data_IF_141536848428
#
_entry.id   IF_141536848428
#
_cell.length_a   1.000
_cell.length_b   1.000
_cell.length_c   1.000
_cell.angle_alpha   90.00
_cell.angle_beta   90.00
_cell.angle_gamma   90.00
#
_symmetry.space_group_name_H-M   'P 1'
#
loop_
_entity.id
_entity.type
_entity.pdbx_description
1 polymer ?
#
# COMPACT_ATOMS: atom_id res chain seq x y z
N UNK A 1 -22.64 16.06 -2.34
CA UNK A 1 -22.99 17.47 -1.42
C UNK A 1 -21.77 17.45 -0.52
N UNK A 2 -21.42 18.93 -0.41
CA UNK A 2 -20.66 18.29 0.63
C UNK A 2 -20.93 19.94 1.71
N UNK A 3 -20.44 20.19 2.83
CA UNK A 3 -20.62 20.94 3.76
C UNK A 3 -19.38 21.82 4.08
N UNK A 4 -19.30 22.78 4.70
CA UNK A 4 -17.76 22.46 5.84
C UNK A 4 -17.93 24.25 5.82
N UNK A 5 -17.20 24.76 7.45
CA UNK A 5 -17.57 25.14 8.33
C UNK A 5 -16.04 25.99 8.93
N UNK A 6 -15.55 27.06 8.90
CA UNK A 6 -14.27 27.48 9.94
C UNK A 6 -14.71 28.23 10.93
N UNK A 7 -13.95 28.72 12.28
CA UNK A 7 -14.03 29.29 12.96
C UNK A 7 -12.78 30.06 13.15
N UNK A 8 -12.34 31.41 13.39
CA UNK A 8 -11.54 32.30 13.88
C UNK A 8 -11.72 32.53 15.34
N UNK A 9 -10.55 31.75 15.82
CA UNK A 9 -10.75 31.37 17.56
C UNK A 9 -10.42 32.87 18.02
N UNK A 10 -9.86 33.14 17.53
CA UNK A 10 -8.70 34.42 17.90
C UNK A 10 -9.66 35.79 17.69
N UNK A 11 -10.35 35.59 16.57
CA UNK A 11 -11.04 36.97 16.85
C UNK A 11 -12.43 36.89 17.28
N UNK A 12 -12.85 35.62 18.31
CA UNK A 12 -14.33 35.60 18.77
C UNK A 12 -13.42 35.70 20.64
N UNK A 13 -12.20 35.37 21.01
CA UNK A 13 -11.91 34.95 22.22
C UNK A 13 -10.40 35.89 22.36
N UNK A 14 -10.10 36.52 23.68
CA UNK A 14 -8.81 37.37 23.77
C UNK A 14 -8.24 36.12 24.24
N UNK A 15 -7.12 35.46 23.08
CA UNK A 15 -6.10 34.73 23.27
C UNK A 15 -4.64 35.32 23.98
N UNK A 16 -4.01 34.62 24.24
CA UNK A 16 -2.72 35.13 25.42
C UNK A 16 -1.98 35.73 23.58
N UNK A 17 -1.18 37.38 24.10
CA UNK A 17 -0.56 37.26 22.88
C UNK A 17 0.74 37.20 22.26
N UNK A 18 1.07 35.60 22.86
CA UNK A 18 1.61 34.62 22.21
C UNK A 18 1.05 34.08 21.16
N UNK A 19 -0.05 33.74 20.62
CA UNK A 19 -0.86 33.28 19.69
C UNK A 19 -1.72 34.34 19.18
N UNK A 20 -1.11 34.52 17.84
CA UNK A 20 -1.53 35.77 17.39
C UNK A 20 -2.65 35.31 15.70
N UNK A 21 -3.44 33.69 16.18
CA UNK A 21 -3.70 33.38 15.24
C UNK A 21 -4.65 32.26 15.53
N UNK A 22 -5.56 32.04 15.87
CA UNK A 22 -6.42 30.79 16.13
C UNK A 22 -7.85 30.26 15.07
N UNK A 23 -6.95 29.19 14.01
CA UNK A 23 -8.39 28.93 13.40
C UNK A 23 -8.79 26.95 13.62
N UNK A 24 -10.33 26.91 14.10
CA UNK A 24 -10.71 25.55 13.30
C UNK A 24 -11.48 25.61 12.29
N UNK A 25 -11.75 24.61 11.51
CA UNK A 25 -12.53 24.42 10.85
C UNK A 25 -12.50 22.78 10.47
N UNK A 26 -13.67 22.57 9.71
CA UNK A 26 -14.58 20.86 9.80
C UNK A 26 -15.29 21.14 8.76
N UNK A 27 -15.10 19.70 7.72
CA UNK A 27 -15.71 19.37 6.99
C UNK A 27 -16.54 18.07 6.18
N UNK A 28 -17.50 18.34 5.83
CA UNK A 28 -17.76 16.96 5.78
C UNK A 28 -18.31 16.67 3.86
N UNK A 29 -18.11 15.63 3.10
CA UNK A 29 -18.17 15.43 2.05
C UNK A 29 -18.49 14.28 1.34
N UNK A 30 -19.92 13.95 0.74
CA UNK A 30 -19.94 12.80 0.03
C UNK A 30 -19.97 12.94 -1.54
N UNK A 31 -19.05 11.79 -2.10
CA UNK A 31 -18.84 12.06 -3.39
C UNK A 31 -19.18 10.68 -4.43
N UNK A 32 -20.09 10.83 -5.61
CA UNK A 32 -20.09 9.79 -5.99
C UNK A 32 -19.02 9.27 -7.35
N UNK A 33 -18.99 8.31 -7.75
CA UNK A 33 -18.02 8.20 -8.24
C UNK A 33 -18.28 6.93 -9.30
N UNK A 34 -18.81 7.10 -10.89
CA UNK A 34 -19.49 6.17 -11.56
C UNK A 34 -18.50 4.93 -11.56
N UNK A 35 -18.98 4.06 -12.21
CA UNK A 35 -18.66 2.90 -12.26
C UNK A 35 -18.14 2.85 -13.93
N UNK A 36 -16.33 2.13 -14.48
CA UNK A 36 -16.22 2.11 -15.71
C UNK A 36 -17.04 1.91 -16.78
N UNK A 37 -17.07 2.49 -17.94
CA UNK A 37 -17.92 2.39 -19.14
C UNK A 37 -17.75 1.24 -19.60
N UNK A 38 -18.86 0.17 -19.91
CA UNK A 38 -19.23 -0.75 -20.64
C UNK A 38 -18.91 -1.64 -19.34
N UNK A 39 -19.21 -1.28 -18.27
CA UNK A 39 -19.08 -2.66 -17.37
C UNK A 39 -20.85 -3.64 -17.49
N UNK A 40 -21.76 -2.26 -17.37
CA UNK A 40 -22.57 -2.73 -17.32
C UNK A 40 -23.48 -3.51 -19.08
N UNK A 41 -22.76 -2.78 -19.94
CA UNK A 41 -23.57 -3.01 -20.92
C UNK A 41 -21.98 -4.42 -21.87
N UNK A 42 -22.35 -5.68 -22.15
CA UNK A 42 -21.34 -5.85 -22.82
C UNK A 42 -20.84 -5.60 -24.58
N UNK A 43 -19.69 -5.28 -24.58
CA UNK A 43 -19.23 -5.03 -25.84
C UNK A 43 -18.47 -6.16 -26.36
N UNK A 44 -18.68 -6.45 -27.76
CA UNK A 44 -18.00 -7.28 -28.70
C UNK A 44 -17.04 -7.13 -29.45
N UNK A 45 -15.72 -7.24 -29.45
CA UNK A 45 -15.25 -6.96 -30.27
C UNK A 45 -15.01 -7.74 -31.49
N UNK A 46 -14.17 -7.68 -32.56
CA UNK A 46 -13.88 -8.40 -33.67
C UNK A 46 -12.54 -8.20 -33.91
N UNK A 47 -12.41 -10.15 -34.19
CA UNK A 47 -10.66 -9.95 -34.10
C UNK A 47 -10.54 -10.40 -35.62
N UNK A 48 -9.61 -9.12 -36.10
CA UNK A 48 -9.70 -9.41 -37.29
C UNK A 48 -8.05 -10.80 -38.05
N UNK A 49 -7.77 -10.67 -36.94
CA UNK A 49 -6.62 -12.22 -37.07
C UNK A 49 -7.61 -13.97 -36.98
N UNK A 50 -8.60 -13.54 -36.54
CA UNK A 50 -9.22 -15.40 -36.21
C UNK A 50 -11.04 -15.35 -36.86
N UNK A 51 -11.22 -13.65 -37.23
CA UNK A 51 -12.34 -14.05 -38.27
C UNK A 51 -13.22 -13.82 -37.32
N UNK A 52 -13.61 -13.62 -35.96
CA UNK A 52 -14.85 -14.06 -35.01
C UNK A 52 -14.46 -12.72 -33.81
N UNK A 53 -15.89 -12.45 -33.55
CA UNK A 53 -16.37 -12.04 -32.61
C UNK A 53 -15.44 -12.23 -30.96
N UNK A 54 -15.24 -11.73 -30.40
CA UNK A 54 -14.63 -12.46 -28.96
C UNK A 54 -15.47 -12.61 -28.08
N UNK A 55 -15.95 -13.66 -27.21
CA UNK A 55 -16.94 -13.54 -26.51
C UNK A 55 -16.69 -12.58 -25.38
N UNK A 56 -17.40 -11.99 -24.53
CA UNK A 56 -17.70 -11.41 -23.50
C UNK A 56 -17.16 -12.37 -22.25
N UNK A 57 -15.92 -11.78 -21.17
CA UNK A 57 -15.97 -12.74 -20.39
C UNK A 57 -16.56 -12.41 -18.81
N UNK A 58 -17.14 -11.02 -19.07
CA UNK A 58 -17.26 -10.45 -17.94
C UNK A 58 -19.02 -10.94 -18.10
N UNK A 59 -19.49 -11.26 -16.48
CA UNK A 59 -21.31 -11.25 -16.74
C UNK A 59 -21.89 -9.67 -16.54
N UNK A 60 -22.92 -9.67 -17.67
CA UNK A 60 -23.42 -7.84 -17.46
C UNK A 60 -23.88 -7.86 -16.16
N UNK A 61 -24.19 -6.96 -15.54
CA UNK A 61 -24.72 -6.32 -14.37
C UNK A 61 -25.65 -5.35 -14.94
N UNK A 62 -26.69 -4.90 -14.40
CA UNK A 62 -27.45 -3.99 -15.15
C UNK A 62 -27.90 -3.23 -13.70
N UNK A 63 -27.75 -3.65 -12.85
CA UNK A 63 -28.15 -2.67 -11.38
C UNK A 63 -26.86 -2.17 -10.57
N UNK A 64 -25.52 -1.81 -11.33
CA UNK A 64 -24.63 -1.29 -11.07
C UNK A 64 -24.82 0.34 -10.41
N UNK A 65 -24.52 0.34 -9.13
CA UNK A 65 -24.39 1.84 -8.38
C UNK A 65 -23.10 2.32 -8.70
N UNK A 66 -23.11 3.83 -8.21
CA UNK A 66 -21.92 4.37 -8.13
C UNK A 66 -21.10 4.33 -7.48
N UNK A 67 -19.84 4.19 -7.10
CA UNK A 67 -19.10 4.53 -5.36
C UNK A 67 -19.28 5.36 -4.84
N UNK A 68 -19.43 5.41 -3.66
CA UNK A 68 -19.78 6.51 -2.89
C UNK A 68 -18.78 6.40 -1.84
N UNK A 69 -17.84 7.57 -1.42
CA UNK A 69 -17.28 8.30 -0.76
C UNK A 69 -17.56 9.30 0.27
N UNK A 70 -17.69 8.91 1.52
CA UNK A 70 -18.10 9.72 2.47
C UNK A 70 -16.42 10.41 3.36
N UNK A 71 -16.36 11.77 3.28
CA UNK A 71 -15.22 12.11 3.89
C UNK A 71 -15.72 13.04 5.13
N UNK A 72 -14.82 13.11 5.93
CA UNK A 72 -14.67 14.64 7.38
C UNK A 72 -13.55 14.39 7.61
N UNK A 73 -13.23 15.93 7.59
CA UNK A 73 -11.89 16.13 8.28
C UNK A 73 -12.31 17.04 9.36
N UNK A 74 -11.51 17.59 10.32
CA UNK A 74 -11.15 18.17 11.16
C UNK A 74 -9.61 19.02 11.49
N UNK A 75 -9.66 19.90 11.69
CA UNK A 75 -8.39 20.83 11.31
C UNK A 75 -8.11 22.24 12.18
N UNK A 76 -7.23 22.16 12.50
CA UNK A 76 -6.82 23.35 13.30
C UNK A 76 -5.28 23.71 13.00
N UNK A 77 -5.79 25.70 12.29
CA UNK A 77 -4.49 26.35 11.67
C UNK A 77 -4.35 26.76 13.34
N UNK A 78 -3.15 27.00 13.40
CA UNK A 78 -2.61 28.24 14.59
C UNK A 78 -0.86 28.91 14.22
N UNK A 79 -0.68 30.44 14.79
CA UNK A 79 0.51 30.88 14.45
C UNK A 79 0.37 31.56 15.82
N UNK A 80 2.16 31.11 16.25
CA UNK A 80 2.29 31.93 17.60
C UNK A 80 3.80 31.62 17.73
N UNK A 81 4.26 32.77 18.67
CA UNK A 81 5.27 33.21 19.29
C UNK A 81 6.09 34.28 18.14
N UNK A 82 5.17 34.78 17.15
CA UNK A 82 5.17 35.63 16.08
C UNK A 82 6.36 35.13 14.65
N UNK A 83 6.74 33.96 14.88
CA UNK A 83 7.15 32.86 13.74
C UNK A 83 7.20 31.63 13.96
N UNK A 84 6.28 31.05 14.24
CA UNK A 84 5.37 29.81 14.43
C UNK A 84 4.32 29.45 13.42
N UNK A 85 3.93 28.81 12.30
CA UNK A 85 2.65 28.56 11.70
C UNK A 85 2.92 27.11 11.93
N UNK A 86 1.53 26.61 12.40
CA UNK A 86 1.06 25.05 13.09
C UNK A 86 -0.25 24.73 12.03
N UNK A 87 0.04 23.54 11.30
CA UNK A 87 -1.66 23.10 10.62
C UNK A 87 -1.83 21.97 11.32
N UNK A 88 -2.55 21.29 11.42
CA UNK A 88 -2.77 19.97 11.70
C UNK A 88 -4.57 19.53 11.23
N UNK A 89 -4.50 19.00 10.63
CA UNK A 89 -5.33 18.05 9.96
C UNK A 89 -5.94 16.35 10.74
N UNK A 90 -7.07 15.78 10.94
CA UNK A 90 -7.65 14.85 11.17
C UNK A 90 -8.53 14.86 10.25
N UNK A 91 -8.61 13.15 9.53
CA UNK A 91 -9.39 12.40 8.39
C UNK A 91 -9.76 11.29 8.81
N UNK A 92 -11.46 11.28 8.11
CA UNK A 92 -11.93 9.69 7.88
C UNK A 92 -12.44 9.85 6.45
N UNK A 93 -12.54 8.93 5.76
CA UNK A 93 -12.93 8.67 4.55
C UNK A 93 -13.47 6.73 4.17
N UNK A 94 -14.59 7.13 3.70
CA UNK A 94 -15.32 6.13 3.81
C UNK A 94 -15.63 5.34 2.46
N UNK A 95 -15.05 4.39 1.58
CA UNK A 95 -15.60 4.24 -0.04
C UNK A 95 -16.31 3.28 0.23
N UNK A 96 -17.66 3.71 -0.21
CA UNK A 96 -18.69 1.96 -0.22
C UNK A 96 -19.02 1.90 -2.00
N UNK A 97 -19.67 0.88 -1.84
CA UNK A 97 -20.07 -0.19 -3.04
C UNK A 97 -18.70 -0.06 -4.22
N UNK A 98 -17.69 -0.29 -3.55
CA UNK A 98 -16.17 -0.48 -4.23
C UNK A 98 -16.42 -1.58 -5.37
N UNK A 99 -16.09 -1.70 -6.90
CA UNK A 99 -16.53 -2.30 -7.59
C UNK A 99 -15.27 -3.16 -7.42
N UNK A 100 -15.27 -5.12 -7.50
CA UNK A 100 -14.57 -6.28 -6.90
C UNK A 100 -15.03 -7.12 -8.43
N UNK A 101 -13.78 -7.39 -8.68
CA UNK A 101 -13.84 -8.78 -9.90
C UNK A 101 -13.62 -10.20 -8.76
N UNK A 102 -14.85 -10.61 -9.23
CA UNK A 102 -15.09 -12.12 -8.65
C UNK A 102 -14.76 -13.05 -9.76
N UNK A 103 -14.41 -14.21 -9.55
CA UNK A 103 -14.02 -14.85 -10.27
C UNK A 103 -15.50 -15.69 -10.39
N UNK A 104 -15.81 -16.54 -11.71
CA UNK A 104 -16.90 -17.46 -11.76
C UNK A 104 -16.08 -18.47 -12.31
N UNK A 105 -16.88 -20.10 -11.99
CA UNK A 105 -16.76 -21.23 -13.35
C UNK A 105 -16.98 -20.53 -14.74
N UNK A 106 -15.81 -21.27 -15.61
CA UNK A 106 -15.42 -20.95 -16.28
C UNK A 106 -17.26 -21.82 -17.36
N UNK A 107 -17.68 -23.25 -16.88
CA UNK A 107 -18.84 -23.73 -17.28
C UNK A 107 -19.79 -22.21 -17.50
N UNK A 108 -20.22 -21.76 -17.08
CA UNK A 108 -21.39 -20.54 -17.48
C UNK A 108 -21.33 -20.10 -18.70
N UNK A 109 -20.40 -19.64 -19.06
CA UNK A 109 -19.67 -18.75 -20.42
C UNK A 109 -18.85 -17.29 -19.62
N UNK A 110 -18.80 -16.98 -18.51
CA UNK A 110 -18.54 -15.84 -18.15
C UNK A 110 -17.21 -16.46 -17.13
N UNK A 111 -16.10 -15.79 -17.00
CA UNK A 111 -15.26 -15.91 -16.09
C UNK A 111 -15.34 -14.85 -14.80
N UNK A 112 -16.20 -13.84 -14.89
CA UNK A 112 -15.94 -12.74 -13.94
C UNK A 112 -17.14 -12.17 -14.26
N UNK A 113 -17.39 -11.94 -13.02
CA UNK A 113 -18.60 -10.90 -12.62
C UNK A 113 -18.14 -9.17 -11.61
N UNK A 114 -18.55 -8.47 -11.69
CA UNK A 114 -18.25 -7.02 -10.45
C UNK A 114 -19.16 -7.50 -9.50
N UNK A 115 -18.76 -7.12 -8.52
CA UNK A 115 -19.49 -7.56 -6.77
C UNK A 115 -19.26 -5.80 -6.77
N UNK A 116 -20.48 -5.33 -6.24
CA UNK A 116 -20.26 -3.95 -5.50
C UNK A 116 -21.01 -3.15 -4.30
N UNK A 117 -19.66 -4.69 -3.40
CA UNK A 117 -20.05 -4.59 -1.96
C UNK A 117 -18.67 -4.38 -0.99
N UNK A 118 -17.50 -3.67 -1.72
CA UNK A 118 -15.81 -3.02 -1.32
C UNK A 118 -16.25 -2.03 -0.59
N UNK A 119 -16.18 -2.17 0.43
CA UNK A 119 -16.29 -1.02 1.40
C UNK A 119 -14.92 -1.01 2.37
N UNK A 120 -14.56 0.17 1.80
CA UNK A 120 -12.79 0.27 2.42
C UNK A 120 -12.62 1.68 2.64
N UNK A 121 -11.71 2.06 4.25
CA UNK A 121 -11.74 3.12 5.08
C UNK A 121 -10.30 3.78 5.41
N UNK A 122 -10.29 4.76 5.12
CA UNK A 122 -9.06 5.52 5.46
C UNK A 122 -8.84 6.79 6.52
N UNK A 123 -8.10 6.39 7.34
CA UNK A 123 -7.94 7.31 8.63
C UNK A 123 -6.83 7.86 8.57
N UNK A 124 -6.76 9.55 8.70
CA UNK A 124 -5.23 9.89 9.55
C UNK A 124 -5.15 11.27 9.64
N UNK A 125 -3.76 11.37 9.82
CA UNK A 125 -3.38 13.00 10.25
C UNK A 125 -2.52 13.30 9.24
N UNK A 126 -2.10 14.90 9.13
CA UNK A 126 -1.29 15.49 8.73
C UNK A 126 -1.09 16.38 9.69
N UNK A 127 -0.11 17.06 9.51
CA UNK A 127 0.59 18.23 10.37
C UNK A 127 1.55 18.67 9.48
N UNK A 128 1.74 20.00 9.73
CA UNK A 128 2.93 20.93 9.33
C UNK A 128 3.22 21.78 10.50
N UNK A 129 4.60 22.28 10.35
CA UNK A 129 5.04 23.52 11.81
C UNK A 129 6.30 23.68 10.48
N UNK A 130 6.33 25.34 10.83
CA UNK A 130 7.25 26.27 9.99
C UNK A 130 7.51 27.46 11.14
N UNK A 131 8.63 27.39 10.77
CA UNK A 131 8.99 28.60 11.81
C UNK A 131 10.07 29.59 10.30
N UNK A 132 9.65 30.96 10.73
CA UNK A 132 10.57 31.67 9.88
C UNK A 132 10.74 32.90 10.46
N UNK A 133 12.56 33.04 10.58
CA UNK A 133 12.62 34.28 11.25
C UNK A 133 13.73 35.13 10.73
N UNK A 134 14.09 36.34 10.90
CA UNK A 134 15.41 37.24 9.99
C UNK A 134 15.65 38.11 11.50
N UNK A 135 17.19 37.69 11.69
CA UNK A 135 18.19 38.18 12.65
C UNK A 135 19.45 39.27 11.46
N UNK A 136 18.97 40.14 11.61
CA UNK A 136 20.11 41.02 10.54
C UNK A 136 19.82 40.92 9.33
N UNK A 137 20.88 40.11 8.67
CA UNK A 137 21.41 39.71 8.03
C UNK A 137 21.10 38.60 7.16
N UNK A 138 21.01 37.91 8.68
CA UNK A 138 20.79 36.15 8.63
C UNK A 138 18.86 35.76 8.68
N UNK A 139 18.71 35.14 7.70
CA UNK A 139 17.27 34.63 7.22
C UNK A 139 17.36 33.19 8.19
N UNK A 140 16.69 32.65 8.57
CA UNK A 140 16.26 31.20 8.89
C UNK A 140 14.65 30.81 8.35
N UNK A 141 14.52 29.62 7.72
CA UNK A 141 13.53 29.35 6.81
C UNK A 141 13.14 27.98 7.67
N UNK A 142 12.30 27.14 8.35
CA UNK A 142 12.27 25.50 8.18
C UNK A 142 10.67 25.13 8.61
N UNK A 143 10.32 24.37 7.41
CA UNK A 143 9.30 23.69 7.48
C UNK A 143 9.57 22.12 7.85
N UNK A 144 8.87 21.35 8.52
CA UNK A 144 8.28 19.67 9.06
C UNK A 144 6.93 19.49 8.68
N UNK A 145 6.69 18.52 7.79
CA UNK A 145 5.52 18.01 7.60
C UNK A 145 5.42 16.61 7.91
N UNK A 146 4.28 16.16 8.44
CA UNK A 146 4.47 15.06 8.99
C UNK A 146 2.94 14.12 8.61
N UNK A 147 2.86 13.08 8.02
CA UNK A 147 1.56 12.38 7.51
C UNK A 147 1.19 10.77 8.10
N UNK A 148 0.09 10.33 8.27
CA UNK A 148 -0.14 9.13 8.39
C UNK A 148 -1.16 8.49 8.48
N UNK A 149 -1.45 7.56 7.89
CA UNK A 149 -2.50 7.17 6.96
C UNK A 149 -3.06 6.03 7.41
N UNK A 150 -4.00 5.05 7.65
CA UNK A 150 -4.41 3.88 8.21
C UNK A 150 -5.29 3.53 7.32
N UNK A 151 -5.26 2.51 6.15
CA UNK A 151 -5.89 1.70 5.29
C UNK A 151 -6.80 0.89 5.94
N UNK A 152 -8.06 0.26 6.11
CA UNK A 152 -8.37 -0.70 6.27
C UNK A 152 -10.05 -1.09 5.35
N UNK A 153 -10.10 -2.56 5.06
CA UNK A 153 -11.12 -3.18 4.16
C UNK A 153 -12.01 -3.67 5.25
N UNK A 154 -13.21 -2.79 4.86
CA UNK A 154 -14.34 -3.41 5.95
C UNK A 154 -14.97 -4.49 5.33
N UNK A 155 -15.44 -4.82 4.51
CA UNK A 155 -16.07 -5.91 3.58
C UNK A 155 -15.60 -5.96 2.17
N UNK A 156 -15.20 -7.39 1.42
CA UNK A 156 -15.17 -7.45 0.40
C UNK A 156 -16.49 -8.06 -0.46
N UNK A 157 -16.82 -9.07 -0.88
CA UNK A 157 -17.91 -9.39 -1.02
C UNK A 157 -19.21 -10.43 0.37
N UNK A 158 -20.07 -9.16 0.21
CA UNK A 158 -20.78 -9.81 1.44
C UNK A 158 -22.49 -9.99 0.97
N UNK A 159 -22.77 -11.15 0.84
CA UNK A 159 -24.32 -11.58 0.48
C UNK A 159 -24.28 -11.43 -1.00
N UNK A 160 -23.49 -11.25 -1.82
CA UNK A 160 -24.13 -11.22 -3.36
C UNK A 160 -24.61 -12.36 -3.84
N UNK A 161 -25.63 -12.19 -4.54
CA UNK A 161 -26.46 -12.87 -5.50
C UNK A 161 -26.05 -13.18 -6.29
N UNK A 162 -24.81 -14.67 -6.83
CA UNK A 162 -24.30 -15.15 -7.95
C UNK A 162 -25.54 -14.66 -9.63
N UNK A 163 -25.57 -13.92 -10.35
CA UNK A 163 -26.27 -13.71 -11.17
C UNK A 163 -26.59 -15.11 -11.87
N UNK A 164 -26.00 -15.83 -12.24
CA UNK A 164 -25.70 -17.04 -13.18
C UNK A 164 -26.38 -17.87 -12.28
N UNK A 165 -25.95 -18.77 -10.86
CA UNK A 165 -26.12 -19.65 -10.06
C UNK A 165 -27.48 -19.17 -9.08
N UNK A 166 -27.81 -18.04 -8.96
CA UNK A 166 -28.70 -18.04 -8.05
C UNK A 166 -27.92 -17.67 -6.55
N UNK A 167 -26.79 -17.97 -6.04
CA UNK A 167 -26.81 -18.80 -4.58
C UNK A 167 -25.81 -17.37 -4.16
N UNK A 168 -25.99 -16.91 -2.69
CA UNK A 168 -24.98 -16.05 -2.42
C UNK A 168 -23.75 -16.02 -2.15
N UNK A 169 -23.16 -15.39 -2.38
CA UNK A 169 -21.77 -15.60 -2.58
C UNK A 169 -20.75 -14.52 -1.40
N UNK A 170 -20.37 -15.22 -0.49
CA UNK A 170 -19.57 -13.83 1.00
C UNK A 170 -17.97 -14.60 0.19
N UNK A 171 -17.51 -13.51 0.39
CA UNK A 171 -15.89 -13.67 0.26
C UNK A 171 -14.70 -12.50 1.10
N UNK A 172 -14.52 -13.23 2.03
CA UNK A 172 -13.32 -12.00 3.21
C UNK A 172 -12.20 -12.04 2.65
N UNK A 173 -11.58 -13.09 1.56
CA UNK A 173 -10.25 -12.88 1.07
C UNK A 173 -10.18 -12.60 -0.40
N UNK A 174 -9.74 -12.02 -1.33
CA UNK A 174 -9.45 -11.94 -2.33
C UNK A 174 -8.03 -12.00 -2.96
N UNK A 175 -7.82 -12.88 -4.13
CA UNK A 175 -6.22 -12.27 -4.58
C UNK A 175 -6.27 -11.66 -5.57
N UNK A 176 -5.81 -10.33 -5.71
CA UNK A 176 -5.96 -9.13 -6.95
C UNK A 176 -5.01 -9.07 -7.64
N UNK A 177 -3.82 -10.31 -7.40
CA UNK A 177 -2.83 -10.00 -8.33
C UNK A 177 -1.36 -9.84 -7.74
N UNK A 178 -0.26 -10.23 -8.19
CA UNK A 178 1.13 -9.46 -8.32
C UNK A 178 1.96 -9.92 -8.73
N UNK A 179 3.14 -10.24 -8.79
CA UNK A 179 4.52 -10.67 -8.80
C UNK A 179 5.15 -11.93 -8.70
N UNK A 180 4.64 -13.24 -9.28
CA UNK A 180 5.26 -14.74 -9.11
C UNK A 180 4.17 -14.89 -7.67
N UNK A 181 5.04 -15.67 -6.66
CA UNK A 181 4.35 -16.16 -5.76
C UNK A 181 4.00 -14.82 -4.29
N UNK A 182 4.77 -13.38 -4.64
CA UNK A 182 4.57 -12.32 -4.05
C UNK A 182 3.27 -11.69 -4.08
N UNK A 183 1.82 -11.98 -3.76
CA UNK A 183 0.56 -11.23 -3.89
C UNK A 183 -0.14 -10.18 -3.22
N UNK A 184 -0.57 -9.40 -3.79
CA UNK A 184 -1.65 -8.88 -2.73
C UNK A 184 -3.14 -9.35 -2.84
N UNK A 185 -3.42 -10.16 -1.42
CA UNK A 185 -4.46 -10.39 -1.57
C UNK A 185 -5.43 -9.22 -0.12
N UNK A 186 -6.55 -9.45 -0.60
CA UNK A 186 -7.06 -8.32 0.43
C UNK A 186 -7.88 -9.62 1.50
N UNK A 187 -7.94 -9.35 2.55
CA UNK A 187 -8.92 -9.84 3.61
C UNK A 187 -9.48 -8.65 4.25
N UNK A 188 -10.46 -9.32 4.75
CA UNK A 188 -11.38 -8.17 5.51
C UNK A 188 -10.74 -7.81 7.28
N UNK A 189 -10.65 -6.75 7.42
CA UNK A 189 -10.16 -6.20 8.54
C UNK A 189 -8.19 -5.60 8.17
N UNK A 190 -7.68 -6.00 6.87
CA UNK A 190 -6.49 -5.88 6.34
C UNK A 190 -6.37 -4.52 5.85
N UNK A 191 -5.08 -4.42 4.59
CA UNK A 191 -4.86 -3.21 4.07
C UNK A 191 -5.23 -3.74 2.52
N UNK A 192 -5.15 -2.78 1.60
CA UNK A 192 -5.18 -2.85 0.34
C UNK A 192 -3.90 -3.32 -0.44
N UNK A 193 -3.29 -2.65 1.31
CA UNK A 193 -1.75 -2.88 0.14
C UNK A 193 -0.84 -4.51 1.12
N UNK A 194 -1.34 -4.72 1.44
CA UNK A 194 -1.20 -5.98 2.02
C UNK A 194 -0.40 -6.95 1.29
N UNK A 195 0.57 -7.23 1.59
CA UNK A 195 1.76 -8.38 0.64
C UNK A 195 1.52 -9.77 1.30
N UNK A 196 1.27 -10.55 0.38
CA UNK A 196 1.88 -11.90 1.23
C UNK A 196 2.33 -12.76 0.24
N UNK A 197 3.05 -13.98 0.91
CA UNK A 197 3.41 -15.17 0.01
C UNK A 197 2.67 -16.20 -0.09
N UNK A 198 2.63 -16.91 -1.09
CA UNK A 198 1.91 -18.16 -1.55
C UNK A 198 2.76 -19.24 -0.99
N UNK A 199 3.83 -19.11 -1.00
CA UNK A 199 4.68 -20.22 -0.89
C UNK A 199 6.15 -20.15 0.16
N UNK A 200 6.24 -21.26 1.23
CA UNK A 200 7.00 -21.15 1.77
C UNK A 200 8.24 -22.50 1.48
N UNK A 201 9.21 -22.81 2.58
CA UNK A 201 10.23 -24.09 2.33
C UNK A 201 9.44 -24.86 3.19
N UNK A 202 9.73 -26.02 3.10
CA UNK A 202 9.25 -27.08 3.27
C UNK A 202 9.72 -27.75 4.36
N UNK A 203 8.98 -27.93 6.13
CA UNK A 203 9.31 -27.96 6.98
C UNK A 203 9.39 -29.46 7.50
N UNK A 204 10.06 -29.76 8.68
CA UNK A 204 10.04 -30.50 9.41
C UNK A 204 8.88 -30.74 10.36
N UNK A 205 8.57 -31.64 11.13
CA UNK A 205 7.99 -32.29 12.75
C UNK A 205 8.42 -31.20 13.55
N UNK A 206 9.82 -30.64 13.73
CA UNK A 206 10.48 -29.78 14.18
C UNK A 206 10.11 -27.80 14.24
N UNK A 207 9.24 -27.77 12.66
CA UNK A 207 9.64 -26.64 12.28
C UNK A 207 10.96 -25.78 11.53
N UNK A 208 12.07 -26.70 11.62
CA UNK A 208 12.93 -26.87 10.65
C UNK A 208 12.84 -26.89 9.11
N UNK A 209 13.64 -26.08 8.21
CA UNK A 209 13.82 -26.19 6.99
C UNK A 209 13.90 -28.01 6.51
N UNK A 210 13.71 -28.49 6.01
CA UNK A 210 13.88 -29.83 5.78
C UNK A 210 14.89 -29.82 4.44
N UNK A 211 15.85 -30.59 4.31
CA UNK A 211 16.74 -30.82 3.57
C UNK A 211 16.26 -32.47 3.33
N UNK A 212 16.54 -32.65 2.38
CA UNK A 212 16.51 -34.22 1.53
C UNK A 212 17.72 -34.71 1.48
N UNK A 213 17.89 -35.74 0.99
CA UNK A 213 19.00 -36.52 1.13
C UNK A 213 20.61 -36.39 0.37
N UNK A 214 19.96 -35.67 -0.80
CA UNK A 214 20.62 -35.30 -1.75
C UNK A 214 21.15 -33.68 -1.68
N UNK A 215 20.74 -33.13 -0.29
CA UNK A 215 21.00 -31.98 0.24
C UNK A 215 20.12 -30.79 -0.54
N UNK A 216 19.09 -30.81 -0.64
CA UNK A 216 18.33 -30.17 -1.32
C UNK A 216 17.13 -29.72 -0.56
N UNK A 217 16.84 -27.94 -0.61
CA UNK A 217 15.84 -27.62 0.25
C UNK A 217 14.59 -27.79 -1.03
N UNK A 218 13.39 -27.90 -0.49
CA UNK A 218 12.16 -27.87 -1.57
C UNK A 218 11.23 -27.19 -1.10
N UNK A 219 10.46 -26.80 -2.19
CA UNK A 219 8.88 -25.78 -1.44
C UNK A 219 7.87 -25.87 -1.42
N UNK A 220 7.25 -25.80 -0.59
CA UNK A 220 5.66 -25.88 0.29
C UNK A 220 4.71 -25.48 -0.96
N UNK A 221 4.66 -25.56 -1.89
CA UNK A 221 3.47 -24.49 -2.81
C UNK A 221 1.67 -25.12 -2.23
N UNK A 222 1.73 -25.13 -1.29
CA UNK A 222 0.82 -25.45 -0.41
C UNK A 222 0.61 -24.86 0.76
N UNK A 223 1.14 -23.88 0.90
CA UNK A 223 1.32 -22.72 1.82
C UNK A 223 0.04 -22.01 2.18
N UNK A 224 0.05 -21.31 2.88
CA UNK A 224 -1.13 -20.28 3.39
C UNK A 224 -0.46 -19.14 3.25
N UNK A 225 -1.64 -18.53 3.17
CA UNK A 225 -1.00 -16.92 2.67
C UNK A 225 -0.17 -16.19 3.95
N UNK A 226 1.07 -16.46 4.00
CA UNK A 226 2.24 -15.76 5.38
C UNK A 226 2.24 -14.33 4.91
N UNK A 227 1.68 -13.39 5.66
CA UNK A 227 2.17 -11.98 5.74
C UNK A 227 3.24 -11.51 5.62
N UNK A 228 3.78 -11.15 4.71
CA UNK A 228 5.14 -10.35 4.37
C UNK A 228 4.89 -8.54 4.90
N UNK A 229 4.04 -8.12 5.15
CA UNK A 229 3.33 -6.85 5.16
C UNK A 229 2.91 -5.87 4.72
N UNK A 230 2.57 -4.96 4.43
CA UNK A 230 1.98 -3.69 3.79
C UNK A 230 2.98 -3.14 3.15
N UNK A 231 2.53 -2.69 1.95
CA UNK A 231 3.19 -1.42 0.75
C UNK A 231 2.91 0.17 1.39
N UNK A 232 2.13 0.10 2.33
CA UNK A 232 1.79 1.22 2.75
C UNK A 232 2.71 1.69 3.39
N UNK A 233 3.36 3.01 3.29
CA UNK A 233 3.81 3.50 5.17
C UNK A 233 3.20 3.40 5.84
N UNK A 234 4.04 3.81 7.28
CA UNK A 234 3.44 3.82 8.36
C UNK A 234 2.96 5.40 8.76
N UNK A 235 3.97 6.29 8.20
CA UNK A 235 3.87 7.34 7.87
C UNK A 235 5.22 8.17 6.93
N UNK A 236 4.89 9.55 6.63
CA UNK A 236 5.82 9.89 5.91
C UNK A 236 6.15 11.59 6.26
N UNK A 237 7.33 12.11 6.16
CA UNK A 237 7.84 13.27 6.69
C UNK A 237 8.98 13.58 5.88
N UNK A 238 8.63 15.35 5.62
CA UNK A 238 9.98 16.02 5.31
C UNK A 238 10.20 17.08 5.91
N UNK A 239 11.54 17.52 6.24
CA UNK A 239 12.01 18.85 6.53
C UNK A 239 12.99 19.75 5.81
N UNK A 240 12.13 20.58 5.44
CA UNK A 240 13.12 21.99 4.49
C UNK A 240 13.43 22.46 5.19
N UNK A 241 15.35 22.81 5.04
CA UNK A 241 15.71 24.45 5.82
C UNK A 241 16.25 24.91 4.90
N UNK A 242 16.11 26.55 4.87
CA UNK A 242 16.77 27.45 3.87
C UNK A 242 17.26 28.76 4.92
N UNK A 243 18.41 28.60 4.77
CA UNK A 243 19.70 29.94 5.29
C UNK A 243 19.62 31.00 4.23
N UNK A 244 19.35 32.14 4.66
CA UNK A 244 20.23 32.99 3.87
C UNK A 244 21.31 33.78 4.78
N UNK A 245 22.27 34.55 4.31
CA UNK A 245 23.16 35.28 5.13
C UNK A 245 23.71 36.80 4.06
N UNK A 246 23.41 37.60 3.65
CA UNK A 246 23.36 38.28 2.81
C UNK A 246 23.10 37.99 1.72
N UNK A 247 24.06 37.49 0.67
CA UNK A 247 24.23 37.24 -0.81
C UNK A 247 24.34 35.50 -0.82
N UNK A 248 24.28 35.21 0.12
CA UNK A 248 24.84 33.66 0.38
C UNK A 248 23.23 32.88 0.74
N UNK A 249 22.90 31.88 0.16
CA UNK A 249 21.61 31.24 0.12
C UNK A 249 22.14 29.55 0.19
N UNK A 250 21.58 28.50 1.80
CA UNK A 250 21.74 27.34 1.78
C UNK A 250 19.95 26.49 1.82
N UNK A 251 20.15 25.85 0.87
CA UNK A 251 18.92 25.13 1.65
C UNK A 251 19.01 23.43 1.32
N UNK A 252 18.35 22.74 1.97
CA UNK A 252 17.92 21.16 1.86
C UNK A 252 16.86 21.00 2.60
N UNK A 253 16.57 19.61 1.54
CA UNK A 253 15.46 19.02 2.08
C UNK A 253 15.71 17.31 2.19
N UNK A 254 15.53 17.01 3.42
CA UNK A 254 15.14 15.99 4.24
C UNK A 254 13.81 15.31 4.05
N UNK A 255 13.47 13.88 3.52
CA UNK A 255 12.34 13.15 3.28
C UNK A 255 12.81 11.90 4.00
N UNK A 256 11.76 11.39 4.74
CA UNK A 256 11.69 10.13 5.32
C UNK A 256 10.22 9.28 5.68
N UNK A 257 10.74 7.74 4.95
CA UNK A 257 9.23 6.88 5.13
C UNK A 257 9.46 6.18 6.28
N UNK A 258 8.46 6.26 6.49
CA UNK A 258 8.39 5.09 7.87
C UNK A 258 7.67 3.82 7.68
N UNK A 259 8.40 2.42 7.71
CA UNK A 259 7.57 1.50 7.03
C UNK A 259 7.20 1.60 5.99
N UNK A 260 6.71 0.08 5.79
CA UNK A 260 6.00 -0.61 4.39
C UNK A 260 7.50 -1.83 4.11
N UNK A 261 6.66 -2.43 3.15
CA UNK A 261 7.54 -3.53 2.14
C UNK A 261 7.91 -3.19 0.86
N UNK A 262 8.90 -3.85 0.37
CA UNK A 262 9.09 -3.54 -0.98
C UNK A 262 9.29 -4.92 -1.18
N UNK A 263 8.84 -5.95 -2.45
CA UNK A 263 9.69 -7.22 -2.87
C UNK A 263 10.32 -7.02 -4.10
N UNK A 264 11.48 -7.82 -4.16
CA UNK A 264 12.57 -7.46 -5.15
C UNK A 264 12.65 -8.69 -5.61
N UNK A 265 12.08 -8.67 -6.64
CA UNK A 265 12.07 -9.57 -8.38
C UNK A 265 13.60 -9.75 -8.63
N UNK A 266 14.19 -8.39 -8.85
CA UNK A 266 15.50 -8.52 -9.84
C UNK A 266 16.89 -9.20 -8.53
N UNK A 267 15.80 -8.99 -7.60
CA UNK A 267 17.49 -9.44 -6.48
C UNK A 267 17.01 -11.19 -6.74
N UNK A 268 15.88 -11.56 -6.43
CA UNK A 268 15.66 -13.20 -6.31
C UNK A 268 16.17 -13.97 -8.21
N UNK A 269 16.20 -12.89 -8.96
CA UNK A 269 16.30 -13.38 -10.10
C UNK A 269 18.02 -13.62 -10.12
N UNK A 270 18.63 -12.38 -9.65
CA UNK A 270 20.27 -12.74 -9.33
C UNK A 270 20.58 -13.47 -8.96
N UNK A 271 19.94 -13.43 -7.51
CA UNK A 271 20.32 -14.77 -6.59
C UNK A 271 19.88 -16.24 -6.98
N UNK A 272 19.04 -16.24 -8.14
CA UNK A 272 18.52 -17.89 -8.50
C UNK A 272 19.86 -18.10 -9.30
N UNK A 273 20.22 -16.60 -10.19
CA UNK A 273 21.15 -17.46 -11.28
C UNK A 273 22.95 -17.15 -10.68
N UNK A 274 22.80 -16.79 -9.39
CA UNK A 274 24.43 -16.84 -8.38
C UNK A 274 24.93 -15.50 -8.64
N UNK A 275 24.62 -14.59 -9.55
CA UNK A 275 25.59 -13.36 -10.14
C UNK A 275 25.34 -11.96 -9.21
N UNK A 276 24.68 -12.42 -7.90
CA UNK A 276 24.86 -11.34 -6.66
C UNK A 276 25.66 -11.13 -5.76
N UNK A 277 26.01 -10.13 -5.05
CA UNK A 277 27.38 -10.18 -4.29
C UNK A 277 26.81 -10.96 -3.21
N UNK A 278 25.37 -11.52 -2.72
CA UNK A 278 25.37 -12.35 -1.57
C UNK A 278 25.46 -13.82 -2.27
N UNK A 279 25.09 -14.14 -3.28
CA UNK A 279 25.66 -15.67 -3.69
C UNK A 279 26.97 -15.59 -3.80
N UNK A 280 28.05 -14.79 -4.13
CA UNK A 280 29.01 -14.91 -4.12
C UNK A 280 30.28 -14.96 -2.76
N UNK A 281 29.07 -14.14 -1.69
CA UNK A 281 29.77 -14.48 -0.87
C UNK A 281 29.31 -15.52 0.36
N UNK A 282 28.09 -16.41 -0.42
CA UNK A 282 27.90 -18.25 0.15
C UNK A 282 28.55 -18.77 -0.34
N UNK A 283 29.55 -18.64 -1.48
CA UNK A 283 30.03 -19.61 -1.75
C UNK A 283 31.25 -19.71 -1.20
N UNK A 284 31.76 -18.27 -1.83
CA UNK A 284 33.44 -18.08 -0.66
C UNK A 284 32.82 -18.85 0.77
N UNK A 285 31.92 -18.84 1.12
CA UNK A 285 31.62 -19.43 3.09
C UNK A 285 31.37 -20.76 3.04
N UNK A 286 31.25 -21.36 1.79
CA UNK A 286 30.74 -22.85 1.63
C UNK A 286 29.52 -22.97 2.11
N UNK A 287 28.74 -22.15 1.84
CA UNK A 287 27.37 -22.17 1.71
C UNK A 287 26.51 -21.31 2.38
N UNK A 288 25.12 -21.65 2.38
CA UNK A 288 24.10 -20.39 3.47
C UNK A 288 24.01 -21.89 4.51
N UNK A 289 23.74 -20.78 5.95
CA UNK A 289 23.55 -21.32 6.99
C UNK A 289 22.13 -21.30 7.53
N UNK A 290 21.65 -22.68 7.62
CA UNK A 290 19.96 -22.81 7.62
C UNK A 290 19.86 -23.48 9.16
N UNK A 291 18.41 -23.39 9.81
CA UNK A 291 18.41 -24.03 10.97
C UNK A 291 19.05 -23.63 12.02
N UNK A 292 20.08 -22.91 12.19
CA UNK A 292 20.53 -22.59 12.97
C UNK A 292 22.91 -22.70 12.74
N UNK A 293 22.88 -24.09 12.50
CA UNK A 293 24.32 -24.50 12.55
C UNK A 293 24.15 -25.56 10.69
N UNK A 294 23.12 -25.92 10.22
CA UNK A 294 23.15 -26.83 9.05
C UNK A 294 23.61 -25.80 8.00
N UNK A 295 24.74 -26.33 6.92
CA UNK A 295 25.19 -25.99 5.90
C UNK A 295 24.54 -26.34 4.51
N UNK A 296 24.14 -25.06 3.96
CA UNK A 296 23.30 -26.15 2.33
C UNK A 296 24.17 -25.50 1.31
N UNK A 297 24.58 -26.37 0.33
CA UNK A 297 25.37 -25.30 -0.81
C UNK A 297 24.47 -24.23 -1.51
N UNK A 298 25.49 -23.06 -2.05
CA UNK A 298 24.87 -22.10 -2.18
C UNK A 298 23.86 -22.29 -3.42
N UNK A 299 24.02 -22.96 -4.40
CA UNK A 299 23.34 -23.44 -5.40
C UNK A 299 21.98 -23.97 -5.49
N UNK A 300 22.29 -25.12 -4.31
CA UNK A 300 21.42 -25.63 -3.76
C UNK A 300 19.90 -24.54 -3.70
N UNK A 301 20.92 -23.43 -2.68
CA UNK A 301 19.84 -22.98 -1.84
C UNK A 301 19.18 -21.70 -2.96
N UNK A 302 20.44 -21.10 -3.42
CA UNK A 302 18.89 -20.01 -4.40
C UNK A 302 18.81 -20.01 -5.30
N UNK A 303 18.83 -21.16 -5.75
CA UNK A 303 18.03 -21.58 -7.16
C UNK A 303 16.87 -22.01 -6.99
N UNK A 304 16.13 -22.38 -5.11
CA UNK A 304 14.57 -22.56 -5.07
C UNK A 304 14.43 -21.80 -4.73
N UNK A 305 15.20 -20.60 -3.43
CA UNK A 305 13.96 -19.63 -2.96
C UNK A 305 14.37 -18.06 -3.73
N UNK A 306 15.29 -18.02 -4.80
CA UNK A 306 14.93 -17.09 -5.67
C UNK A 306 14.54 -17.33 -7.19
N UNK A 307 13.70 -18.33 -7.42
CA UNK A 307 13.09 -19.07 -8.55
C UNK A 307 11.80 -18.09 -8.79
N UNK A 308 11.04 -18.26 -9.89
CA UNK A 308 9.81 -17.66 -10.39
C UNK A 308 9.08 -18.18 -8.92
N UNK A 309 8.70 -19.62 -8.49
CA UNK A 309 7.95 -20.28 -7.81
C UNK A 309 8.73 -20.33 -6.49
N UNK A 310 9.76 -19.35 -6.39
CA UNK A 310 10.53 -19.12 -5.16
C UNK A 310 9.58 -18.70 -3.78
N UNK A 311 10.37 -18.29 -2.66
CA UNK A 311 10.09 -17.82 -1.62
C UNK A 311 10.19 -16.06 -1.35
N UNK A 312 8.97 -15.75 -1.74
CA UNK A 312 9.62 -13.83 -1.38
C UNK A 312 9.57 -13.77 0.00
N UNK A 313 9.30 -14.65 0.90
CA UNK A 313 9.92 -13.93 2.43
C UNK A 313 11.13 -13.38 2.44
N UNK A 314 12.23 -14.12 1.78
CA UNK A 314 13.47 -13.71 1.73
C UNK A 314 14.03 -12.88 0.70
N UNK A 315 12.72 -11.61 -0.10
CA UNK A 315 13.66 -10.72 -1.35
C UNK A 315 12.34 -9.99 -0.75
N UNK A 316 11.79 -10.06 0.68
CA UNK A 316 11.03 -8.82 0.89
C UNK A 316 11.58 -7.60 2.05
N UNK A 317 11.92 -6.44 1.62
CA UNK A 317 12.63 -5.96 2.74
C UNK A 317 11.65 -4.59 2.78
N UNK A 318 12.56 -4.11 4.11
CA UNK A 318 11.82 -2.54 4.43
C UNK A 318 11.92 -1.60 4.04
N UNK A 319 10.70 -0.81 3.26
CA UNK A 319 10.77 0.43 2.35
C UNK A 319 11.59 1.25 3.29
N UNK A 320 11.61 1.49 4.65
CA UNK A 320 11.79 2.32 5.67
C UNK A 320 13.30 3.37 4.85
N UNK A 321 13.41 4.28 4.68
CA UNK A 321 14.27 5.16 3.84
C UNK A 321 14.64 6.65 4.77
N UNK A 322 15.82 6.81 4.70
CA UNK A 322 15.78 8.54 4.74
C UNK A 322 16.84 9.24 4.03
N UNK A 323 15.95 10.01 2.85
CA UNK A 323 17.16 11.05 2.05
C UNK A 323 17.30 12.39 2.05
N UNK A 324 18.23 12.52 1.50
CA UNK A 324 18.42 14.08 1.19
C UNK A 324 17.95 14.11 -0.08
N UNK A 325 16.78 14.91 -0.35
CA UNK A 325 15.95 14.72 -1.58
C UNK A 325 16.61 16.53 -2.39
N UNK A 326 17.28 17.14 -1.62
CA UNK A 326 17.74 18.89 -2.34
C UNK A 326 18.55 19.31 -1.41
N UNK A 327 19.38 20.03 -2.16
CA UNK A 327 21.04 20.44 -1.15
C UNK A 327 20.82 21.46 -2.06
#
# INVERSE_FOLDING_TARGET
PSVGGSVVLSELFKLPESISYLKLRASWASVGLPFGRFLAYPTFSWNTSTGAYSSQSAYPLYDLKPERTDSWEVGLTARFLKHFNFDVSFYNTKTYNQTMDAKLSPTGGYSTFYAQTGNVRNRGVELSLGYKNTWNKFSWSSNYTFSANKNKILSLIDGYINPVTGEEITKDRMDVGGLSKARFILKVGGSLGDLYSQSDLLRDSNNKIYVNADGNVAVNDKADDIYLGSVFPKANMAWRNDFQYGNWGLGFLLTARLGGVVYSATQAVLDSYGVSEATAAARDNGGVVINGNDMIDAQKWYTVVGADSGIPQYYTYSATNLRLQEA
#
